data_IF_092306067142
#
_entry.id   IF_092306067142
#
_cell.length_a   1.000
_cell.length_b   1.000
_cell.length_c   1.000
_cell.angle_alpha   90.00
_cell.angle_beta   90.00
_cell.angle_gamma   90.00
#
_symmetry.space_group_name_H-M   'P 1'
#
loop_
_entity.id
_entity.type
_entity.pdbx_description
1 polymer ?
#
# COMPACT_ATOMS: atom_id res chain seq x y z
N UNK A 1 -14.17 -18.78 -10.28
CA UNK A 1 -14.90 -17.09 -9.89
C UNK A 1 -16.43 -17.13 -8.91
N UNK A 2 -15.80 -16.90 -7.65
CA UNK A 2 -16.66 -16.27 -6.83
C UNK A 2 -17.31 -15.53 -6.85
N UNK A 3 -18.76 -15.25 -6.10
CA UNK A 3 -19.35 -14.14 -6.57
C UNK A 3 -18.92 -13.36 -5.34
N UNK A 4 -18.62 -12.01 -5.85
CA UNK A 4 -17.90 -10.74 -4.95
C UNK A 4 -19.40 -10.40 -3.99
N UNK A 5 -19.46 -10.97 -2.57
CA UNK A 5 -20.00 -10.92 -1.38
C UNK A 5 -19.80 -9.24 -0.82
N UNK A 6 -21.38 -8.50 -1.24
CA UNK A 6 -20.63 -7.02 -0.78
C UNK A 6 -20.12 -7.15 0.81
N UNK A 7 -19.34 -6.44 1.36
CA UNK A 7 -18.61 -6.12 2.55
C UNK A 7 -19.88 -6.10 3.79
N UNK A 8 -21.04 -5.70 3.37
CA UNK A 8 -21.81 -5.56 4.39
C UNK A 8 -22.02 -6.69 4.77
N UNK A 9 -22.02 -8.36 4.40
CA UNK A 9 -21.91 -9.24 4.47
C UNK A 9 -21.58 -10.11 5.10
N UNK A 10 -20.05 -9.76 5.41
CA UNK A 10 -18.60 -10.31 5.53
C UNK A 10 -18.81 -10.51 7.09
N UNK A 11 -18.90 -11.88 7.64
CA UNK A 11 -18.95 -12.35 8.84
C UNK A 11 -16.80 -11.89 9.34
N UNK A 12 -16.84 -10.55 9.67
CA UNK A 12 -15.37 -9.89 9.94
C UNK A 12 -14.73 -10.71 10.90
N UNK A 13 -15.15 -11.56 11.85
CA UNK A 13 -14.45 -12.46 13.19
C UNK A 13 -14.90 -13.92 12.53
N UNK A 14 -15.27 -14.33 11.40
CA UNK A 14 -15.39 -15.81 11.00
C UNK A 14 -14.33 -15.77 10.26
N UNK A 15 -13.93 -14.47 9.09
CA UNK A 15 -12.67 -14.26 8.70
C UNK A 15 -11.25 -13.60 8.84
N UNK A 16 -11.39 -12.99 10.31
CA UNK A 16 -10.34 -13.21 11.04
C UNK A 16 -9.59 -14.33 11.38
N UNK A 17 -10.12 -15.02 11.53
CA UNK A 17 -9.81 -16.60 12.63
C UNK A 17 -9.69 -17.40 11.17
N UNK A 18 -10.08 -17.39 10.21
CA UNK A 18 -9.46 -18.13 8.54
C UNK A 18 -8.30 -17.19 8.31
N UNK A 19 -7.64 -16.06 8.42
CA UNK A 19 -6.40 -15.26 7.92
C UNK A 19 -5.18 -15.95 8.92
N UNK A 20 -5.68 -16.00 10.14
CA UNK A 20 -4.80 -16.40 11.31
C UNK A 20 -4.72 -17.79 10.91
N UNK A 21 -5.65 -18.67 10.57
CA UNK A 21 -5.39 -20.15 9.79
C UNK A 21 -4.49 -20.34 9.14
N UNK A 22 -4.83 -19.15 8.22
CA UNK A 22 -4.02 -19.07 6.86
C UNK A 22 -2.50 -19.04 6.88
N UNK A 23 -2.02 -17.94 7.86
CA UNK A 23 -0.82 -17.33 8.42
C UNK A 23 0.15 -18.32 8.75
N UNK A 24 -0.44 -19.16 9.73
CA UNK A 24 -0.11 -20.65 10.23
C UNK A 24 0.59 -21.55 9.37
N UNK A 25 0.04 -21.52 7.96
CA UNK A 25 0.03 -22.34 7.14
C UNK A 25 0.82 -22.01 5.82
N UNK A 26 1.62 -20.80 5.96
CA UNK A 26 2.08 -19.89 5.06
C UNK A 26 3.23 -18.73 5.89
N UNK A 27 3.95 -19.23 6.68
CA UNK A 27 4.86 -18.35 7.49
C UNK A 27 5.79 -17.05 6.38
N UNK A 28 5.86 -16.94 5.37
CA UNK A 28 6.22 -16.14 4.42
C UNK A 28 5.51 -14.96 4.27
N UNK A 29 4.25 -15.34 4.41
CA UNK A 29 2.90 -14.59 4.22
C UNK A 29 2.16 -14.04 5.83
N UNK A 30 2.76 -14.59 6.38
CA UNK A 30 2.45 -14.57 8.08
C UNK A 30 1.89 -12.48 8.32
N UNK A 31 2.86 -11.84 8.09
CA UNK A 31 2.48 -10.25 7.86
C UNK A 31 1.27 -10.18 7.30
N UNK A 32 1.43 -9.84 6.07
CA UNK A 32 0.17 -9.47 5.35
C UNK A 32 -0.98 -10.17 5.86
N UNK A 33 -1.26 -11.24 6.16
CA UNK A 33 -2.24 -11.93 6.52
C UNK A 33 -2.94 -12.20 7.99
N UNK A 34 -1.82 -11.32 8.79
CA UNK A 34 -2.20 -11.30 10.45
C UNK A 34 -2.04 -9.41 10.42
N UNK A 35 -1.58 -8.70 9.48
CA UNK A 35 -2.43 -7.32 8.91
C UNK A 35 -3.75 -7.06 8.91
N UNK A 36 -4.09 -8.05 7.92
CA UNK A 36 -5.70 -8.33 7.51
C UNK A 36 -6.17 -8.88 8.55
N UNK A 37 -6.52 -10.07 9.09
CA UNK A 37 -6.95 -10.42 10.61
C UNK A 37 -7.01 -9.17 11.38
N UNK A 38 -6.38 -8.02 11.69
CA UNK A 38 -6.52 -7.64 12.74
C UNK A 38 -7.40 -6.79 12.73
N UNK A 39 -7.25 -5.90 10.97
CA UNK A 39 -7.91 -4.90 10.45
C UNK A 39 -9.58 -5.41 10.45
N UNK A 40 -9.83 -6.80 9.97
CA UNK A 40 -11.17 -7.59 10.09
C UNK A 40 -11.52 -7.69 11.70
N UNK A 41 -10.66 -7.77 12.92
CA UNK A 41 -10.84 -7.70 13.88
C UNK A 41 -11.47 -6.36 14.59
N UNK A 42 -10.66 -5.06 13.82
CA UNK A 42 -10.93 -3.91 14.29
C UNK A 42 -12.81 -3.64 13.57
N UNK A 43 -12.83 -4.14 12.39
CA UNK A 43 -14.07 -3.97 11.84
C UNK A 43 -15.16 -4.50 12.74
N UNK A 44 -14.68 -5.37 13.40
CA UNK A 44 -15.97 -6.24 14.31
C UNK A 44 -16.19 -5.48 15.55
N UNK A 45 -15.41 -4.65 15.80
CA UNK A 45 -15.08 -3.93 16.89
C UNK A 45 -14.49 -4.85 18.48
N UNK A 46 -13.73 -6.21 17.76
CA UNK A 46 -12.68 -6.30 18.69
C UNK A 46 -11.30 -5.97 19.05
N UNK A 47 -11.41 -4.99 19.57
CA UNK A 47 -10.17 -3.71 19.36
C UNK A 47 -8.78 -4.66 20.05
N UNK A 48 -9.18 -5.14 21.23
CA UNK A 48 -8.20 -6.54 22.16
C UNK A 48 -7.80 -7.16 20.74
N UNK A 49 -8.64 -7.99 20.36
CA UNK A 49 -7.91 -9.06 19.44
C UNK A 49 -6.96 -8.67 18.58
N UNK A 50 -7.27 -7.52 18.16
CA UNK A 50 -6.39 -6.51 16.81
C UNK A 50 -4.92 -6.54 17.63
N UNK A 51 -5.28 -5.90 19.11
CA UNK A 51 -3.77 -5.41 19.23
C UNK A 51 -2.58 -6.35 19.82
N UNK A 52 -3.50 -7.50 20.09
CA UNK A 52 -3.16 -8.78 20.25
C UNK A 52 -1.87 -9.45 19.50
N UNK A 53 -2.76 -9.08 18.04
CA UNK A 53 -1.94 -9.71 17.08
C UNK A 53 -1.14 -8.98 16.31
N UNK A 54 -1.36 -7.73 16.74
CA UNK A 54 0.18 -6.33 16.63
C UNK A 54 0.92 -6.66 17.41
N UNK A 55 0.86 -6.92 18.54
CA UNK A 55 2.19 -7.43 19.17
C UNK A 55 2.28 -8.69 19.31
N UNK A 56 1.76 -9.57 18.79
CA UNK A 56 2.28 -11.13 18.25
C UNK A 56 3.34 -10.28 16.94
N UNK A 57 2.81 -9.68 16.39
CA UNK A 57 3.85 -9.17 14.86
C UNK A 57 5.03 -8.89 15.13
N UNK A 58 4.99 -8.20 16.07
CA UNK A 58 6.38 -7.27 16.93
C UNK A 58 7.09 -7.51 17.69
N UNK A 59 6.55 -8.79 18.35
CA UNK A 59 7.30 -9.98 19.02
C UNK A 59 8.22 -10.75 18.61
N UNK A 60 7.16 -11.23 17.13
CA UNK A 60 7.93 -12.02 16.07
C UNK A 60 10.06 -11.32 15.47
N UNK A 61 9.82 -10.44 15.64
CA UNK A 61 11.40 -9.85 15.45
C UNK A 61 12.03 -10.08 14.17
N UNK A 62 12.61 -11.62 14.25
CA UNK A 62 12.69 -11.41 12.49
C UNK A 62 12.16 -11.48 11.27
N UNK A 63 13.00 -10.55 10.44
CA UNK A 63 12.10 -10.88 9.07
C UNK A 63 10.65 -9.80 8.66
N UNK A 64 10.20 -8.94 9.54
CA UNK A 64 9.06 -8.13 9.35
C UNK A 64 9.69 -6.66 8.34
N UNK A 65 8.53 -6.79 7.04
CA UNK A 65 9.12 -5.96 6.00
C UNK A 65 8.83 -4.13 6.81
N UNK A 66 7.80 -4.07 7.53
CA UNK A 66 7.51 -2.89 8.13
C UNK A 66 7.10 -2.59 9.58
N UNK A 67 7.86 -2.40 10.56
CA UNK A 67 7.36 -2.81 11.93
C UNK A 67 7.00 -1.51 12.30
N UNK A 68 7.43 0.28 11.35
CA UNK A 68 6.72 1.31 11.93
C UNK A 68 5.81 1.31 11.48
N UNK A 69 4.92 0.51 10.22
CA UNK A 69 3.32 0.29 9.84
C UNK A 69 2.68 0.01 10.74
N UNK A 70 3.80 -1.27 11.06
CA UNK A 70 2.90 -2.09 12.42
C UNK A 70 2.55 -1.37 13.76
N UNK A 71 3.49 -0.60 14.02
CA UNK A 71 3.14 0.45 15.25
C UNK A 71 2.23 1.53 14.95
N UNK A 72 1.99 2.12 13.74
CA UNK A 72 1.42 2.80 13.82
C UNK A 72 -0.11 2.51 14.10
N UNK A 73 -0.45 1.33 12.83
CA UNK A 73 -1.81 0.51 13.22
C UNK A 73 -2.31 0.27 14.40
N UNK A 74 -1.33 -0.57 15.47
CA UNK A 74 -1.34 -0.65 16.86
C UNK A 74 -1.60 0.56 17.74
N UNK A 75 -0.75 1.78 17.78
CA UNK A 75 -1.30 3.30 18.51
C UNK A 75 -3.04 3.32 17.50
N UNK A 76 -3.07 3.89 16.61
CA UNK A 76 -4.15 4.05 15.98
C UNK A 76 -5.52 3.12 17.00
N UNK A 77 -5.69 1.68 16.77
CA UNK A 77 -6.45 0.74 17.05
C UNK A 77 -6.53 0.83 18.59
N UNK A 78 -5.51 1.45 19.52
CA UNK A 78 -5.52 1.36 20.76
C UNK A 78 -6.08 2.39 21.45
N UNK A 79 -6.19 4.00 20.59
CA UNK A 79 -6.98 4.89 20.76
C UNK A 79 -8.71 4.50 20.87
N UNK A 80 -9.26 3.71 19.57
CA UNK A 80 -10.05 3.38 19.90
C UNK A 80 -11.27 3.05 20.99
N UNK A 81 -10.20 2.18 21.85
CA UNK A 81 -10.96 1.84 23.06
C UNK A 81 -10.11 2.16 24.13
N UNK A 82 -10.13 3.10 24.38
CA UNK A 82 -9.44 3.97 25.96
C UNK A 82 -8.19 3.79 26.59
N UNK A 83 -7.44 3.57 25.36
CA UNK A 83 -5.61 3.04 25.48
C UNK A 83 -4.57 4.37 25.20
N UNK A 84 -5.55 5.31 25.35
CA UNK A 84 -5.10 6.55 24.52
C UNK A 84 -3.42 7.31 24.88
N UNK A 85 -3.26 6.82 26.19
CA UNK A 85 -1.40 6.77 26.99
C UNK A 85 -0.47 6.00 26.31
N UNK A 86 -1.03 4.71 25.91
CA UNK A 86 -0.05 3.70 25.57
C UNK A 86 -0.12 4.09 23.81
N UNK A 87 -1.24 4.64 23.38
CA UNK A 87 -1.06 5.01 21.76
C UNK A 87 0.25 6.13 21.34
N UNK A 88 -0.39 7.22 22.37
CA UNK A 88 0.79 8.45 22.25
C UNK A 88 2.31 8.53 22.43
N UNK A 89 2.36 7.13 23.31
CA UNK A 89 3.56 6.48 23.73
C UNK A 89 4.54 6.06 22.44
N UNK A 90 3.66 5.20 21.96
CA UNK A 90 3.61 4.77 20.81
C UNK A 90 4.07 5.91 19.75
N UNK A 91 3.30 6.74 19.26
CA UNK A 91 3.28 8.02 18.49
C UNK A 91 4.59 8.62 18.56
N UNK A 92 4.75 9.01 19.59
CA UNK A 92 6.51 9.57 19.70
C UNK A 92 7.38 8.44 19.84
N UNK A 93 7.29 7.24 19.98
CA UNK A 93 8.28 5.89 19.81
C UNK A 93 8.47 6.32 18.07
N UNK A 94 7.65 6.16 17.01
CA UNK A 94 7.53 6.29 15.59
C UNK A 94 7.87 7.76 15.23
N UNK A 95 7.58 8.90 15.91
CA UNK A 95 8.20 9.85 15.71
C UNK A 95 9.55 10.10 15.46
N UNK A 96 10.71 9.29 16.88
CA UNK A 96 11.58 9.90 17.23
C UNK A 96 12.30 8.53 16.61
N UNK A 97 11.88 7.41 15.53
CA UNK A 97 12.68 6.88 15.22
C UNK A 97 12.74 6.96 13.16
N UNK A 98 11.58 8.08 13.17
CA UNK A 98 11.93 9.04 11.68
C UNK A 98 11.47 7.96 10.96
N UNK A 99 10.69 7.16 10.18
CA UNK A 99 10.77 5.97 9.30
C UNK A 99 10.62 6.94 8.00
N UNK A 100 11.25 5.75 7.24
CA UNK A 100 11.31 6.30 5.70
C UNK A 100 10.40 6.23 4.95
N UNK A 101 9.14 5.44 5.30
CA UNK A 101 7.87 5.26 4.78
C UNK A 101 7.64 6.19 5.27
N UNK A 102 6.16 6.92 4.09
CA UNK A 102 5.01 7.67 4.35
C UNK A 102 3.81 7.05 5.73
N UNK A 103 3.51 5.92 5.21
CA UNK A 103 2.53 5.45 5.60
C UNK A 103 2.25 5.16 7.21
N UNK A 104 3.61 4.79 8.02
CA UNK A 104 3.70 5.20 9.37
C UNK A 104 3.16 6.36 10.03
N UNK A 105 3.44 7.64 9.13
CA UNK A 105 3.37 8.90 9.16
C UNK A 105 1.58 9.35 9.14
N UNK A 106 1.45 8.99 8.14
CA UNK A 106 -0.24 9.19 7.95
C UNK A 106 -0.94 8.68 8.90
N UNK A 107 -1.08 7.03 9.10
CA UNK A 107 -1.88 6.34 9.80
C UNK A 107 -1.63 7.40 11.85
N UNK A 108 -0.31 7.62 12.22
CA UNK A 108 -0.35 8.79 12.95
C UNK A 108 -1.29 9.72 13.07
N UNK A 109 -0.87 10.92 12.16
CA UNK A 109 -1.54 12.00 12.11
C UNK A 109 -2.92 11.70 11.83
N UNK A 110 -3.63 11.20 10.94
CA UNK A 110 -5.08 10.65 11.15
C UNK A 110 -5.52 10.54 12.33
N UNK A 111 -4.70 9.21 13.04
CA UNK A 111 -5.56 9.10 14.11
C UNK A 111 -5.49 10.37 15.11
N UNK A 112 -4.52 10.81 15.20
CA UNK A 112 -4.62 12.19 15.90
C UNK A 112 -5.49 13.09 15.29
N UNK A 113 -5.94 13.02 14.15
CA UNK A 113 -6.78 14.22 13.42
C UNK A 113 -8.38 13.86 13.97
N UNK A 114 -8.29 12.27 14.07
CA UNK A 114 -9.78 11.75 14.24
C UNK A 114 -9.99 11.88 16.12
N UNK A 115 -9.66 11.94 16.58
CA UNK A 115 -9.60 12.36 18.29
C UNK A 115 -9.28 13.67 18.50
N UNK A 116 -9.37 14.80 17.75
CA UNK A 116 -9.19 16.50 18.01
C UNK A 116 -7.83 16.74 18.39
N UNK A 117 -6.82 16.09 18.17
CA UNK A 117 -5.64 16.58 18.61
C UNK A 117 -5.01 16.90 17.28
N UNK A 118 -5.51 18.25 16.85
CA UNK A 118 -5.51 18.96 15.24
C UNK A 118 -4.01 19.48 15.41
N UNK A 119 -3.22 20.24 16.84
CA UNK A 119 -2.21 20.41 17.18
C UNK A 119 -1.08 19.22 16.76
N UNK A 120 -1.10 18.78 17.38
CA UNK A 120 -0.31 17.10 16.79
C UNK A 120 -0.41 16.64 15.89
N UNK A 121 -1.41 16.30 15.31
CA UNK A 121 -1.53 16.17 13.64
C UNK A 121 -1.12 17.18 13.10
N UNK A 122 -1.17 18.03 12.93
CA UNK A 122 -0.43 19.05 12.27
C UNK A 122 1.29 18.94 12.02
N UNK A 123 1.54 19.15 13.02
CA UNK A 123 3.05 18.88 13.61
C UNK A 123 3.52 17.16 12.74
N UNK A 124 3.14 16.60 13.08
CA UNK A 124 3.17 15.20 12.71
C UNK A 124 2.80 15.36 11.09
N UNK A 125 2.12 15.91 10.87
CA UNK A 125 2.71 15.72 8.96
C UNK A 125 3.45 16.69 8.50
N UNK A 126 3.76 17.64 9.54
CA UNK A 126 4.85 18.88 9.14
C UNK A 126 6.49 18.20 9.27
N UNK A 127 6.37 17.08 10.17
CA UNK A 127 7.74 16.84 10.34
C UNK A 127 8.17 15.37 9.26
N UNK A 128 7.10 14.48 8.82
CA UNK A 128 7.10 13.85 7.93
C UNK A 128 7.73 14.11 6.35
N UNK A 129 6.56 15.25 6.19
CA UNK A 129 7.01 15.95 4.96
C UNK A 129 7.88 16.57 4.99
N UNK A 130 9.11 17.33 6.34
CA UNK A 130 10.43 17.87 6.33
C UNK A 130 11.05 16.70 5.88
N UNK A 131 11.12 15.18 6.45
CA UNK A 131 11.79 14.38 6.42
C UNK A 131 11.91 13.63 5.03
N UNK A 132 10.57 13.59 4.21
CA UNK A 132 10.38 12.69 3.03
C UNK A 132 10.17 13.45 1.67
N UNK A 133 10.02 14.45 2.01
CA UNK A 133 9.97 15.90 0.61
C UNK A 133 10.93 16.27 0.56
N UNK A 134 11.60 16.83 -1.00
CA UNK A 134 12.80 16.78 -1.22
C UNK A 134 13.05 18.25 -2.10
N UNK A 135 13.07 19.37 -1.63
CA UNK A 135 12.90 20.73 -2.53
C UNK A 135 13.21 20.71 -3.59
N UNK A 136 12.53 21.34 -4.60
CA UNK A 136 13.18 21.36 -5.99
C UNK A 136 12.73 20.23 -6.94
N UNK A 137 12.17 19.08 -6.47
CA UNK A 137 11.61 17.85 -7.07
C UNK A 137 10.12 17.67 -6.81
N UNK A 138 9.10 16.96 -7.83
CA UNK A 138 8.05 16.55 -7.66
C UNK A 138 7.85 15.38 -6.68
N UNK A 139 6.90 15.40 -5.70
CA UNK A 139 6.92 14.35 -4.35
C UNK A 139 6.51 13.52 -5.09
N UNK A 140 6.81 12.16 -4.67
CA UNK A 140 5.98 11.03 -4.70
C UNK A 140 4.49 10.77 -4.55
N UNK A 141 4.18 9.54 -5.60
CA UNK A 141 2.76 9.67 -5.32
C UNK A 141 2.75 9.49 -3.97
N UNK A 142 3.28 8.06 -3.73
CA UNK A 142 3.08 7.76 -2.20
C UNK A 142 3.43 8.64 -0.85
N UNK A 143 3.98 9.87 -1.13
CA UNK A 143 3.77 10.92 -0.07
C UNK A 143 2.75 11.87 -0.35
N UNK A 144 1.58 11.78 -1.29
CA UNK A 144 0.98 12.95 -1.79
C UNK A 144 -0.34 12.89 -0.13
N UNK A 145 -0.45 11.50 0.22
CA UNK A 145 -1.60 11.81 1.56
C UNK A 145 -0.65 12.42 2.29
N UNK A 146 0.58 12.77 2.80
CA UNK A 146 0.75 13.52 3.77
C UNK A 146 0.45 14.85 3.51
N UNK A 147 0.96 15.63 2.30
CA UNK A 147 0.16 17.21 1.62
C UNK A 147 -1.36 17.09 1.43
N UNK A 148 -2.21 16.25 1.43
CA UNK A 148 -3.69 16.01 1.47
C UNK A 148 -3.85 15.94 3.12
N UNK A 149 -3.60 15.36 4.08
CA UNK A 149 -3.53 15.21 5.61
C UNK A 149 -3.57 16.63 5.79
N UNK A 150 -2.07 17.01 5.65
CA UNK A 150 -1.39 18.47 6.15
C UNK A 150 -3.13 19.21 5.77
N UNK A 151 -2.95 19.86 4.59
CA UNK A 151 -4.11 20.05 3.85
C UNK A 151 -5.09 20.40 5.31
N UNK A 152 -5.69 19.33 4.93
CA UNK A 152 -7.02 19.10 5.80
C UNK A 152 -6.66 19.85 7.10
N UNK A 153 -5.84 19.22 8.19
CA UNK A 153 -5.66 19.38 9.30
C UNK A 153 -5.51 21.41 9.66
N UNK A 154 -4.72 21.71 8.30
CA UNK A 154 -4.36 23.07 8.45
C UNK A 154 -5.61 23.74 8.29
N UNK A 155 -6.14 23.81 7.55
CA UNK A 155 -7.77 24.03 7.03
C UNK A 155 -8.97 24.07 8.67
N UNK A 156 -8.91 22.53 8.94
CA UNK A 156 -9.62 22.49 10.37
C UNK A 156 -9.29 23.64 11.97
N UNK A 157 -7.50 23.79 11.79
CA UNK A 157 -7.64 24.82 12.78
C UNK A 157 -6.96 26.58 11.85
N UNK A 158 -8.04 26.36 10.96
CA UNK A 158 -7.56 28.25 10.32
C UNK A 158 -6.99 29.02 9.84
N UNK A 159 -5.51 27.48 9.82
CA UNK A 159 -4.49 28.35 9.22
C UNK A 159 -4.27 29.00 8.02
N UNK A 160 -3.33 29.76 7.25
CA UNK A 160 -3.26 30.51 5.92
C UNK A 160 -2.43 29.18 4.86
N UNK A 161 -2.35 28.83 4.06
CA UNK A 161 -2.30 28.41 2.74
C UNK A 161 -0.87 28.95 2.37
N UNK A 162 0.07 27.75 3.00
CA UNK A 162 1.30 27.79 2.46
C UNK A 162 2.22 27.27 1.57
N UNK A 163 3.58 26.98 0.66
CA UNK A 163 3.66 26.23 -0.18
C UNK A 163 3.90 24.81 -0.25
N UNK A 164 3.45 24.12 0.99
CA UNK A 164 3.12 22.62 0.68
C UNK A 164 1.33 22.65 0.62
N UNK A 165 0.81 23.71 0.84
CA UNK A 165 -0.88 23.41 0.50
C UNK A 165 -1.31 23.83 -0.94
N UNK A 166 -0.50 24.38 -1.36
CA UNK A 166 -0.69 25.07 -3.23
C UNK A 166 0.03 23.33 -3.65
N UNK A 167 1.27 23.21 -3.15
CA UNK A 167 1.38 21.91 -4.06
C UNK A 167 1.03 20.57 -3.69
N UNK A 168 0.29 20.35 -2.74
CA UNK A 168 -1.08 19.81 -2.29
C UNK A 168 -2.02 19.86 -3.68
N UNK A 169 -2.75 21.24 -3.55
CA UNK A 169 -3.29 21.68 -4.10
C UNK A 169 -3.09 21.40 -5.93
N UNK A 170 -1.92 21.46 -6.39
CA UNK A 170 -1.24 21.08 -7.71
C UNK A 170 -1.40 19.61 -7.75
N UNK A 171 -1.21 18.48 -6.89
CA UNK A 171 -0.96 17.45 -7.29
C UNK A 171 -2.49 16.48 -7.29
N UNK A 172 -3.43 17.19 -6.82
CA UNK A 172 -4.58 16.40 -6.46
C UNK A 172 -4.97 16.64 -7.59
N UNK A 173 -6.10 15.77 -8.35
CA UNK A 173 -6.01 15.42 -9.80
C UNK A 173 -7.69 15.36 -9.83
N UNK A 174 -8.28 14.89 -8.70
CA UNK A 174 -9.35 14.55 -8.41
C UNK A 174 -10.56 15.80 -9.08
N UNK A 175 -12.04 15.56 -9.23
CA UNK A 175 -12.67 16.80 -9.62
C UNK A 175 -13.15 17.86 -8.82
N UNK A 176 -12.73 17.31 -7.27
CA UNK A 176 -13.32 18.69 -6.45
C UNK A 176 -11.83 18.90 -6.23
N UNK A 177 -11.60 20.10 -5.44
CA UNK A 177 -10.42 20.90 -4.95
C UNK A 177 -10.28 20.67 -4.00
N UNK A 178 -9.38 20.11 -2.99
CA UNK A 178 -9.02 19.95 -1.48
C UNK A 178 -9.51 20.88 -0.66
N UNK A 179 -9.40 22.73 -1.47
CA UNK A 179 -10.45 23.17 -0.22
C UNK A 179 -11.69 23.27 0.13
N UNK A 180 -12.26 22.61 -1.37
CA UNK A 180 -13.80 22.43 -1.14
C UNK A 180 -13.86 21.08 -0.24
N UNK A 181 -12.77 19.81 -0.32
CA UNK A 181 -12.79 19.11 0.38
C UNK A 181 -12.66 18.66 2.15
N UNK A 182 -11.64 19.87 2.34
CA UNK A 182 -11.34 19.99 3.67
C UNK A 182 -12.04 21.71 4.16
N UNK A 183 -13.60 21.78 3.33
CA UNK A 183 -13.80 23.18 4.33
C UNK A 183 -14.61 22.57 5.45
N UNK A 184 -14.16 22.80 6.75
CA UNK A 184 -15.04 22.20 7.97
C UNK A 184 -16.23 23.06 8.15
N UNK A 185 -16.84 23.26 7.18
CA UNK A 185 -18.20 23.92 6.83
C UNK A 185 -19.18 23.06 5.68
N UNK A 186 -18.20 22.34 5.18
CA UNK A 186 -18.82 21.04 4.36
C UNK A 186 -19.50 19.93 5.30
N UNK A 187 -18.72 19.56 6.29
CA UNK A 187 -19.22 18.47 7.40
C UNK A 187 -20.22 19.17 8.09
N UNK A 188 -20.94 20.60 8.11
CA UNK A 188 -22.07 20.86 8.65
C UNK A 188 -23.27 21.08 7.35
N UNK A 189 -22.66 20.98 6.20
CA UNK A 189 -23.82 20.58 4.96
C UNK A 189 -24.60 19.16 4.96
N UNK A 190 -24.07 18.15 5.74
CA UNK A 190 -24.92 16.72 5.63
C UNK A 190 -25.68 16.65 6.87
N UNK A 191 -26.00 17.95 7.47
CA UNK A 191 -26.36 17.77 9.00
C UNK A 191 -27.72 18.74 8.32
N UNK A 192 -27.86 19.60 6.84
CA UNK A 192 -28.91 20.89 6.55
C UNK A 192 -30.24 20.06 6.32
N UNK A 193 -30.98 20.50 6.41
CA UNK A 193 -32.39 19.63 5.65
C UNK A 193 -32.60 20.46 4.61
N UNK A 194 -31.75 21.46 3.81
CA UNK A 194 -32.08 21.64 2.80
C UNK A 194 -31.61 20.96 1.11
N UNK A 195 -32.83 20.13 0.71
CA UNK A 195 -33.00 18.91 -0.60
C UNK A 195 -31.67 19.58 -1.79
N UNK A 196 -31.43 20.78 -1.98
CA UNK A 196 -30.72 21.33 -3.16
C UNK A 196 -28.97 20.76 -2.81
N UNK A 197 -28.89 21.22 -1.29
CA UNK A 197 -27.55 20.83 -0.98
C UNK A 197 -27.25 19.58 -0.67
N UNK A 198 -28.41 19.00 0.14
CA UNK A 198 -28.24 17.15 0.19
C UNK A 198 -27.91 16.48 -1.04
N UNK A 199 -28.58 16.76 -2.48
CA UNK A 199 -28.70 16.26 -3.82
C UNK A 199 -27.35 16.83 -4.13
N UNK A 200 -26.17 17.76 -4.26
CA UNK A 200 -25.15 18.15 -4.65
C UNK A 200 -24.13 17.51 -3.97
N UNK A 201 -24.22 17.17 -2.44
CA UNK A 201 -23.35 16.76 -1.63
C UNK A 201 -23.65 15.17 -2.42
N UNK A 202 -24.69 14.71 -2.43
CA UNK A 202 -24.79 13.04 -2.71
C UNK A 202 -24.03 13.14 -3.97
N UNK A 203 -24.44 13.54 -5.23
CA UNK A 203 -23.56 13.60 -6.22
C UNK A 203 -22.34 13.53 -6.33
N UNK A 204 -21.95 14.93 -5.43
CA UNK A 204 -20.28 14.60 -5.10
C UNK A 204 -19.72 13.35 -4.06
N UNK A 205 -20.21 13.30 -3.30
CA UNK A 205 -19.75 11.69 -2.66
C UNK A 205 -19.91 10.59 -3.73
N UNK A 206 -20.60 10.56 -4.21
CA UNK A 206 -20.85 9.70 -5.50
C UNK A 206 -19.59 9.12 -6.69
N UNK A 207 -19.44 10.93 -6.52
CA UNK A 207 -17.64 10.91 -7.88
C UNK A 207 -16.75 10.78 -6.82
N UNK A 208 -16.83 11.34 -5.56
CA UNK A 208 -15.67 10.60 -4.58
C UNK A 208 -15.19 9.11 -4.57
N UNK A 209 -16.15 8.57 -4.22
CA UNK A 209 -17.06 7.08 -4.28
C UNK A 209 -16.39 6.22 -5.35
N UNK A 210 -16.75 6.98 -6.71
CA UNK A 210 -16.29 6.52 -8.15
C UNK A 210 -14.73 6.44 -8.22
N UNK A 211 -14.30 7.41 -7.83
CA UNK A 211 -12.68 7.61 -7.97
C UNK A 211 -11.74 7.19 -6.97
N UNK A 212 -12.27 6.62 -5.45
CA UNK A 212 -11.97 5.75 -4.95
C UNK A 212 -12.36 4.37 -5.09
N UNK A 213 -13.44 3.83 -5.39
CA UNK A 213 -13.69 2.64 -5.73
C UNK A 213 -12.92 2.34 -7.20
N UNK A 214 -12.46 3.67 -8.27
CA UNK A 214 -11.53 3.23 -9.67
C UNK A 214 -10.02 3.03 -9.08
N UNK A 215 -9.51 3.98 -7.93
CA UNK A 215 -8.68 3.35 -7.56
C UNK A 215 -8.00 2.13 -6.65
N UNK A 216 -8.97 1.48 -5.89
CA UNK A 216 -9.50 0.34 -5.09
C UNK A 216 -9.72 -0.76 -6.34
N UNK A 217 -10.05 -0.35 -7.04
CA UNK A 217 -10.36 -1.71 -8.20
C UNK A 217 -9.50 -1.37 -8.95
N UNK A 218 -8.22 -0.80 -8.96
CA UNK A 218 -7.55 -1.02 -9.90
C UNK A 218 -6.93 -2.81 -10.25
N UNK A 219 -7.37 -3.53 -11.39
CA UNK A 219 -7.10 -5.00 -11.21
C UNK A 219 -5.44 -4.87 -10.70
N UNK A 220 -5.02 -5.97 -10.23
CA UNK A 220 -4.06 -6.53 -9.42
C UNK A 220 -2.95 -5.75 -10.92
N UNK A 221 -1.78 -5.17 -10.19
CA UNK A 221 -0.86 -4.77 -11.41
C UNK A 221 -0.52 -6.03 -12.20
N UNK A 222 -0.36 -5.72 -14.07
CA UNK A 222 0.06 -6.29 -15.52
C UNK A 222 1.22 -6.52 -14.57
N UNK A 223 1.63 -7.62 -13.80
CA UNK A 223 3.13 -7.74 -13.50
C UNK A 223 3.91 -9.32 -14.33
N UNK A 224 5.18 -8.83 -14.37
CA UNK A 224 6.16 -9.67 -15.18
C UNK A 224 7.10 -10.21 -14.32
N UNK A 225 7.03 -11.18 -14.92
CA UNK A 225 8.22 -12.06 -13.10
C UNK A 225 9.54 -11.70 -13.93
N UNK A 226 10.36 -11.37 -12.15
CA UNK A 226 11.37 -11.56 -12.26
C UNK A 226 11.95 -12.68 -11.52
N UNK A 227 13.55 -12.91 -12.34
CA UNK A 227 14.64 -14.37 -11.56
C UNK A 227 15.41 -13.19 -11.21
N UNK A 228 15.58 -13.70 -9.80
CA UNK A 228 17.35 -12.71 -9.56
C UNK A 228 18.22 -13.94 -10.31
N UNK A 229 19.10 -13.34 -10.18
CA UNK A 229 20.98 -13.99 -10.95
C UNK A 229 21.07 -15.77 -10.13
N UNK A 230 20.65 -15.87 -8.87
CA UNK A 230 20.78 -17.34 -8.44
C UNK A 230 20.01 -18.17 -8.37
N UNK A 231 18.50 -17.17 -8.22
CA UNK A 231 17.47 -18.37 -8.34
C UNK A 231 16.89 -18.54 -10.39
N UNK A 232 17.52 -18.07 -10.92
CA UNK A 232 17.27 -17.97 -12.30
C UNK A 232 18.63 -18.99 -12.45
N UNK A 233 19.74 -19.07 -11.85
CA UNK A 233 20.91 -19.88 -12.06
C UNK A 233 19.99 -21.73 -11.73
N UNK A 234 19.24 -21.41 -10.17
CA UNK A 234 19.20 -22.47 -10.17
C UNK A 234 17.89 -23.19 -11.04
N UNK A 235 17.10 -22.67 -11.21
CA UNK A 235 15.61 -22.87 -11.62
C UNK A 235 16.15 -23.28 -13.17
N UNK A 236 16.96 -22.68 -14.04
CA UNK A 236 17.55 -23.81 -15.48
C UNK A 236 18.35 -24.92 -15.19
N UNK A 237 18.91 -25.01 -13.64
CA UNK A 237 19.38 -26.14 -13.05
C UNK A 237 18.66 -27.41 -13.19
N UNK A 238 17.49 -27.15 -12.28
CA UNK A 238 16.39 -28.05 -12.32
C UNK A 238 15.76 -28.33 -13.02
N UNK A 239 15.23 -27.52 -14.04
CA UNK A 239 14.38 -27.75 -14.84
C UNK A 239 15.11 -27.24 -16.52
N UNK A 240 15.79 -27.96 -17.36
CA UNK A 240 17.12 -27.30 -18.38
C UNK A 240 15.82 -26.71 -19.05
N UNK A 241 14.48 -27.53 -19.47
CA UNK A 241 13.72 -27.16 -20.61
C UNK A 241 13.23 -25.66 -20.90
N UNK A 242 13.49 -24.66 -19.56
CA UNK A 242 13.17 -23.46 -19.42
C UNK A 242 14.62 -22.04 -20.04
N UNK A 243 15.17 -23.03 -20.53
CA UNK A 243 16.52 -22.16 -20.68
C UNK A 243 16.23 -21.77 -22.20
N UNK A 244 15.19 -21.81 -23.31
CA UNK A 244 14.71 -21.84 -24.26
C UNK A 244 13.79 -20.49 -23.85
N UNK A 245 12.99 -20.18 -22.22
CA UNK A 245 12.44 -19.00 -22.38
C UNK A 245 13.19 -17.93 -21.59
N UNK A 246 14.22 -18.70 -20.85
CA UNK A 246 15.88 -17.63 -20.12
C UNK A 246 16.86 -17.96 -20.94
N UNK A 247 16.91 -17.74 -22.19
CA UNK A 247 18.60 -17.78 -22.91
C UNK A 247 19.71 -17.26 -21.47
N UNK A 248 19.56 -15.98 -20.67
CA UNK A 248 20.31 -15.42 -19.74
C UNK A 248 19.82 -14.68 -19.41
N UNK A 249 20.57 -14.20 -17.83
CA UNK A 249 19.79 -13.18 -16.82
C UNK A 249 19.55 -11.82 -17.50
N UNK A 250 20.86 -11.30 -18.33
CA UNK A 250 20.70 -10.22 -18.83
C UNK A 250 19.66 -9.97 -19.94
N UNK A 251 19.64 -10.82 -20.49
CA UNK A 251 18.61 -11.09 -21.87
C UNK A 251 16.96 -10.95 -20.87
N UNK A 252 16.67 -11.63 -19.88
CA UNK A 252 15.61 -11.96 -18.86
C UNK A 252 15.64 -10.19 -18.33
N UNK A 253 16.35 -9.39 -18.16
CA UNK A 253 16.40 -8.12 -17.32
C UNK A 253 15.63 -7.25 -18.53
N UNK A 254 16.60 -7.53 -19.95
CA UNK A 254 16.11 -6.30 -20.67
C UNK A 254 14.71 -6.54 -21.80
N UNK A 255 14.06 -8.12 -21.59
CA UNK A 255 12.98 -8.48 -21.52
C UNK A 255 12.27 -8.19 -20.77
N UNK A 256 12.35 -7.58 -19.83
CA UNK A 256 11.34 -7.40 -18.24
C UNK A 256 11.01 -5.80 -18.95
N UNK A 257 12.05 -5.07 -18.71
CA UNK A 257 12.03 -3.63 -19.50
C UNK A 257 11.35 -3.15 -20.42
N UNK A 258 11.47 -3.91 -21.68
CA UNK A 258 10.66 -3.79 -22.98
C UNK A 258 9.34 -3.91 -23.14
N UNK A 259 8.96 -4.85 -22.51
CA UNK A 259 7.49 -5.50 -22.15
C UNK A 259 6.72 -4.62 -21.51
N UNK A 260 7.74 -4.11 -20.02
CA UNK A 260 6.79 -3.07 -19.32
C UNK A 260 6.71 -1.78 -20.37
N UNK A 261 7.69 -0.87 -20.97
CA UNK A 261 7.69 -0.08 -21.80
C UNK A 261 6.87 -0.09 -22.92
N UNK A 262 6.30 -1.25 -23.29
CA UNK A 262 5.56 -1.46 -24.80
C UNK A 262 4.38 -1.45 -23.92
N UNK A 263 3.95 -2.21 -22.87
CA UNK A 263 2.72 -2.24 -21.91
C UNK A 263 2.56 -0.38 -21.98
N UNK A 264 3.41 -0.15 -21.17
CA UNK A 264 3.21 1.23 -20.61
C UNK A 264 2.30 2.22 -22.15
N UNK A 265 3.63 2.08 -23.34
CA UNK A 265 3.00 3.25 -24.02
C UNK A 265 1.88 2.94 -24.96
N UNK A 266 1.46 1.44 -25.10
CA UNK A 266 0.15 1.02 -25.29
C UNK A 266 -1.51 1.99 -24.48
N UNK A 267 -0.67 2.29 -23.43
CA UNK A 267 -2.20 2.83 -22.46
C UNK A 267 -2.22 1.94 -21.09
N UNK A 268 -1.80 0.90 -21.13
CA UNK A 268 -1.84 -0.12 -19.77
C UNK A 268 -1.50 0.67 -18.87
N UNK A 269 -2.36 0.59 -18.01
CA UNK A 269 -1.45 1.50 -16.27
C UNK A 269 -1.65 0.31 -15.54
N UNK A 270 -0.92 0.67 -14.21
CA UNK A 270 -1.16 0.09 -12.84
C UNK A 270 0.36 -1.14 -13.66
N UNK A 271 1.26 -0.82 -14.02
CA UNK A 271 2.02 -1.88 -13.81
C UNK A 271 2.85 -2.56 -12.73
N UNK A 272 3.49 -3.75 -12.87
CA UNK A 272 4.39 -3.88 -12.02
C UNK A 272 5.20 -4.68 -11.97
N UNK A 273 6.31 -5.55 -11.06
CA UNK A 273 7.21 -6.55 -11.13
C UNK A 273 7.15 -7.57 -10.23
N UNK A 274 6.65 -8.66 -10.03
CA UNK A 274 7.15 -9.78 -8.75
C UNK A 274 8.12 -10.27 -9.33
N UNK A 275 8.81 -10.90 -8.18
CA UNK A 275 10.14 -11.79 -7.60
C UNK A 275 9.66 -12.71 -7.58
N UNK A 276 10.25 -14.00 -8.15
CA UNK A 276 10.15 -15.33 -7.82
C UNK A 276 11.18 -16.31 -7.03
N UNK A 277 10.72 -16.74 -6.72
CA UNK A 277 12.00 -17.89 -5.81
C UNK A 277 11.29 -19.61 -6.28
N UNK A 278 12.72 -20.32 -6.79
CA UNK A 278 12.19 -21.45 -6.93
C UNK A 278 11.30 -21.91 -6.11
N UNK A 279 11.50 -22.26 -5.06
CA UNK A 279 10.65 -23.44 -4.22
C UNK A 279 9.27 -22.27 -4.41
N UNK A 280 9.01 -21.36 -4.20
CA UNK A 280 7.60 -20.34 -4.39
C UNK A 280 7.08 -20.77 -5.61
N UNK A 281 7.70 -21.19 -6.85
CA UNK A 281 7.69 -21.85 -7.94
C UNK A 281 7.25 -23.14 -7.91
N UNK A 282 7.43 -23.78 -7.40
CA UNK A 282 7.33 -25.41 -7.69
C UNK A 282 6.51 -25.70 -6.36
N UNK A 283 6.23 -25.48 -5.64
CA UNK A 283 5.24 -24.91 -4.76
C UNK A 283 3.89 -24.59 -5.10
N UNK A 284 3.75 -23.65 -6.17
CA UNK A 284 2.69 -23.40 -6.88
C UNK A 284 2.44 -24.22 -8.09
N UNK A 285 3.19 -24.56 -8.45
CA UNK A 285 3.36 -26.12 -9.39
C UNK A 285 2.99 -27.40 -9.44
N UNK A 286 3.09 -27.51 -7.95
CA UNK A 286 2.74 -28.44 -7.40
C UNK A 286 1.16 -28.51 -7.12
N UNK A 287 0.56 -26.85 -6.73
CA UNK A 287 -0.35 -26.83 -6.42
C UNK A 287 -1.46 -26.80 -7.53
N UNK A 288 -0.93 -26.55 -8.70
CA UNK A 288 -1.55 -26.55 -9.97
C UNK A 288 -1.69 -27.70 -10.46
N UNK A 289 -1.19 -28.91 -9.74
CA UNK A 289 -0.93 -30.23 -10.37
C UNK A 289 -0.12 -30.72 -11.73
N UNK A 290 0.55 -29.31 -11.87
CA UNK A 290 1.56 -29.93 -13.15
C UNK A 290 2.82 -29.53 -12.52
N UNK A 291 3.84 -29.80 -13.77
CA UNK A 291 5.22 -29.78 -13.49
C UNK A 291 5.90 -28.44 -13.79
N UNK A 292 6.78 -28.21 -12.89
CA UNK A 292 7.38 -26.51 -13.07
C UNK A 292 8.64 -26.34 -14.26
N UNK A 293 8.97 -27.30 -15.02
CA UNK A 293 9.00 -27.45 -16.51
C UNK A 293 7.89 -26.87 -17.71
N UNK A 294 6.80 -26.97 -17.37
CA UNK A 294 5.30 -26.33 -17.94
C UNK A 294 5.54 -24.81 -18.43
N UNK A 295 5.91 -24.35 -19.61
CA UNK A 295 6.31 -22.88 -19.49
C UNK A 295 4.87 -22.14 -19.04
N UNK A 296 3.79 -22.98 -19.58
CA UNK A 296 2.18 -22.00 -19.21
C UNK A 296 2.34 -21.38 -17.96
N UNK A 297 2.83 -22.17 -17.50
CA UNK A 297 3.05 -21.76 -15.53
C UNK A 297 3.19 -20.38 -14.83
N UNK A 298 4.47 -20.01 -15.80
CA UNK A 298 5.22 -18.60 -15.41
C UNK A 298 4.43 -17.56 -15.17
N UNK A 299 3.16 -17.11 -16.65
CA UNK A 299 2.81 -16.08 -16.45
C UNK A 299 1.53 -16.16 -14.95
N UNK A 300 1.32 -17.61 -14.75
CA UNK A 300 0.18 -17.86 -13.99
C UNK A 300 0.78 -17.53 -12.93
N UNK A 301 1.62 -18.08 -12.37
CA UNK A 301 2.59 -17.76 -11.23
C UNK A 301 2.62 -16.44 -10.81
N UNK A 302 2.96 -15.39 -11.87
CA UNK A 302 3.21 -13.97 -11.95
C UNK A 302 2.13 -13.51 -11.52
N UNK A 303 0.85 -13.85 -12.10
CA UNK A 303 -0.67 -13.33 -11.95
C UNK A 303 -0.91 -13.74 -10.36
N UNK A 304 -0.60 -14.69 -9.91
CA UNK A 304 -0.61 -14.86 -8.47
C UNK A 304 -0.17 -14.77 -7.19
N UNK A 305 1.30 -13.85 -7.47
CA UNK A 305 2.56 -13.43 -6.70
C UNK A 305 1.80 -12.32 -7.10
N UNK A 306 1.15 -11.58 -7.96
CA UNK A 306 0.51 -10.06 -8.28
C UNK A 306 -0.71 -9.77 -7.25
N UNK A 307 -1.65 -11.31 -7.38
CA UNK A 307 -2.65 -11.20 -6.65
C UNK A 307 -2.30 -11.29 -4.80
N UNK A 308 -1.48 -11.72 -4.48
CA UNK A 308 -0.66 -11.49 -3.56
C UNK A 308 -0.40 -10.68 -2.79
N UNK A 309 0.12 -9.15 -3.64
CA UNK A 309 0.13 -8.00 -3.53
C UNK A 309 1.72 -7.95 -3.18
N UNK A 310 2.64 -8.94 -4.06
CA UNK A 310 3.86 -9.12 -3.87
C UNK A 310 4.76 -8.51 -5.09
N UNK A 311 3.63 -7.59 -6.09
CA UNK A 311 4.04 -6.81 -7.00
C UNK A 311 4.94 -5.47 -6.53
N UNK A 312 6.01 -5.13 -7.00
CA UNK A 312 6.58 -3.92 -6.89
C UNK A 312 6.19 -3.02 -7.80
N UNK A 313 5.77 -1.75 -7.86
CA UNK A 313 5.29 -0.73 -8.86
C UNK A 313 6.35 -0.70 -10.18
N UNK A 314 5.77 -0.27 -11.51
CA UNK A 314 7.03 -0.15 -12.43
C UNK A 314 6.59 0.88 -13.27
N UNK A 315 6.93 1.99 -13.33
CA UNK A 315 8.26 2.18 -13.47
C UNK A 315 8.49 2.62 -12.09
N UNK A 316 9.78 2.30 -11.40
CA UNK A 316 10.31 2.59 -9.99
C UNK A 316 9.90 4.12 -9.79
N UNK A 317 9.58 4.38 -8.38
CA UNK A 317 9.80 6.18 -8.43
C UNK A 317 11.07 6.68 -8.85
N UNK A 318 11.24 8.01 -8.90
CA UNK A 318 12.31 8.64 -9.31
C UNK A 318 13.12 8.48 -8.73
N UNK A 319 14.32 8.37 -8.43
CA UNK A 319 15.31 8.13 -7.06
C UNK A 319 15.00 6.77 -6.61
N UNK A 320 14.33 5.77 -6.76
CA UNK A 320 14.33 4.74 -6.36
C UNK A 320 15.11 3.57 -6.92
N UNK A 321 15.81 3.26 -5.93
CA UNK A 321 16.76 1.86 -6.87
C UNK A 321 15.91 0.88 -8.07
N UNK A 322 16.77 0.26 -8.48
CA UNK A 322 16.55 -0.21 -9.87
C UNK A 322 16.14 -1.66 -9.83
N UNK A 323 14.68 -2.13 -9.97
CA UNK A 323 13.95 -3.01 -9.80
C UNK A 323 14.80 -4.52 -10.29
N UNK A 324 15.94 -4.24 -11.06
CA UNK A 324 16.49 -5.05 -10.95
C UNK A 324 18.01 -6.07 -10.07
N UNK A 325 17.45 -5.24 -8.87
CA UNK A 325 18.56 -5.81 -7.72
C UNK A 325 20.08 -5.42 -7.78
N UNK A 326 20.53 -4.26 -8.82
CA UNK A 326 21.68 -4.13 -9.11
C UNK A 326 22.50 -3.01 -7.77
N UNK A 327 21.65 -1.92 -7.09
CA UNK A 327 21.34 -1.63 -6.36
C UNK A 327 21.84 -0.11 -6.16
N UNK A 328 21.72 0.59 -8.11
CA UNK A 328 21.79 1.39 -8.58
C UNK A 328 20.74 2.32 -8.82
N UNK A 329 20.40 3.74 -8.85
CA UNK A 329 18.97 4.11 -9.33
C UNK A 329 18.72 3.91 -10.69
N UNK A 330 17.32 3.47 -10.07
CA UNK A 330 16.37 3.04 -11.43
C UNK A 330 16.70 3.96 -12.76
N UNK A 331 16.83 5.42 -12.82
CA UNK A 331 16.84 6.51 -13.85
C UNK A 331 18.54 6.39 -14.84
N UNK A 332 19.51 5.62 -13.72
CA UNK A 332 20.72 5.33 -14.13
C UNK A 332 21.20 4.21 -14.66
N UNK A 333 19.90 3.17 -14.97
CA UNK A 333 19.66 1.89 -15.11
C UNK A 333 19.29 1.23 -15.84
N UNK A 334 18.13 1.00 -15.84
CA UNK A 334 16.97 0.41 -16.89
C UNK A 334 16.41 1.23 -16.91
N UNK A 335 15.77 2.08 -16.48
CA UNK A 335 15.33 3.93 -16.87
C UNK A 335 16.07 4.59 -17.65
N UNK A 336 17.26 4.55 -18.46
CA UNK A 336 17.92 5.53 -19.02
C UNK A 336 17.75 5.16 -20.63
#
# INVERSE_FOLDING_TARGET
>A
MRPDTPAENVDHTAEAARLERTAGLYPEDAEALLLRAAAHLELSGDRPAATALYDRLLSASDGLENPALIRALKASNLWEYDHEAEARAIIDGIRLTAPRDPAPWVIVAESLESHDELEAAEETFTEAARLLLTDGQEPPASTHPLLYGRHRVRRMRGLPHDAWDTLADTLHTAPVPLDELHDPKRVWSLGSDNPAELAAEISRLRAELGAYREALSRPFPVAVLHWPAPELAELLSAYPPLSSEYPSHETHLATIESSLRELSSSGTGNLGIVTGTVPSYEAFAASEGSSPDDTTLLPQYATTLAARGRAVAWPPQRGAECWCGAGEVYGECHGA
#
